data_IF_381125169982
#
_entry.id   IF_381125169982
#
_cell.length_a   1.000
_cell.length_b   1.000
_cell.length_c   1.000
_cell.angle_alpha   90.00
_cell.angle_beta   90.00
_cell.angle_gamma   90.00
#
_symmetry.space_group_name_H-M   'P 1'
#
loop_
_entity.id
_entity.type
_entity.pdbx_description
1 polymer ?
#
# COMPACT_ATOMS: atom_id res chain seq x y z
N UNK A 1 8.38 -14.70 1.05
CA UNK A 1 9.14 -15.50 1.36
C UNK A 1 9.18 -16.15 2.89
N UNK A 2 9.24 -17.13 3.62
CA UNK A 2 9.42 -17.72 4.75
C UNK A 2 11.09 -18.05 5.16
N UNK A 3 11.48 -16.99 5.81
CA UNK A 3 12.51 -16.51 6.75
C UNK A 3 13.27 -16.77 8.16
N UNK A 4 13.96 -17.28 8.40
CA UNK A 4 14.15 -17.34 9.90
C UNK A 4 15.82 -16.69 9.77
N UNK A 5 16.06 -16.39 11.25
CA UNK A 5 17.45 -15.94 11.85
C UNK A 5 17.60 -17.21 12.49
N UNK A 6 19.35 -17.80 12.26
CA UNK A 6 19.38 -18.24 13.08
C UNK A 6 20.11 -18.20 14.52
N UNK A 7 20.53 -18.81 15.63
CA UNK A 7 20.82 -18.48 16.88
C UNK A 7 22.25 -18.35 16.57
N UNK A 8 23.22 -17.35 17.68
CA UNK A 8 24.45 -17.64 17.57
C UNK A 8 24.57 -18.54 18.97
N UNK A 9 25.32 -19.42 19.14
CA UNK A 9 25.95 -20.63 19.90
C UNK A 9 27.20 -20.10 20.91
N UNK A 10 27.62 -18.93 20.04
CA UNK A 10 28.86 -18.75 20.69
C UNK A 10 29.03 -17.49 21.31
N UNK A 11 29.36 -16.93 22.32
CA UNK A 11 29.05 -15.52 23.26
C UNK A 11 29.82 -14.34 22.86
N UNK A 12 30.16 -14.87 21.75
CA UNK A 12 32.02 -14.02 21.34
C UNK A 12 31.13 -13.46 19.67
N UNK A 13 29.95 -13.78 18.89
CA UNK A 13 29.76 -13.86 17.81
C UNK A 13 28.57 -12.33 17.59
N UNK A 14 28.98 -12.12 16.37
CA UNK A 14 28.52 -10.94 15.95
C UNK A 14 28.11 -11.25 14.67
N UNK A 15 26.82 -10.50 14.00
CA UNK A 15 26.56 -10.26 12.87
C UNK A 15 25.78 -9.03 12.62
N UNK A 16 26.66 -8.31 11.41
CA UNK A 16 26.31 -6.83 10.72
C UNK A 16 25.05 -7.00 9.55
N UNK A 17 24.11 -6.90 9.66
CA UNK A 17 23.39 -7.07 8.68
C UNK A 17 23.04 -5.33 8.14
N UNK A 18 22.90 -5.27 6.73
CA UNK A 18 22.53 -4.16 5.97
C UNK A 18 20.99 -4.70 5.17
N UNK A 19 19.74 -4.25 5.63
CA UNK A 19 18.50 -4.64 4.69
C UNK A 19 18.56 -3.93 3.46
N UNK A 20 18.51 -3.88 2.10
CA UNK A 20 18.36 -3.27 1.23
C UNK A 20 17.25 -3.38 0.69
N UNK A 21 15.68 -2.79 0.47
CA UNK A 21 14.84 -3.25 -0.65
C UNK A 21 14.56 -2.08 -1.82
N UNK A 22 14.45 -2.79 -3.09
CA UNK A 22 13.80 -2.43 -4.30
C UNK A 22 12.46 -2.64 -4.49
N UNK A 23 12.33 -1.42 -5.11
CA UNK A 23 10.67 -1.63 -5.70
C UNK A 23 10.80 -0.78 -7.38
N UNK A 24 9.87 -1.37 -7.99
CA UNK A 24 9.22 -0.76 -9.23
C UNK A 24 9.43 0.63 -8.92
N UNK A 25 9.98 2.30 -9.84
CA UNK A 25 10.06 3.58 -9.34
C UNK A 25 8.79 3.58 -9.56
N UNK A 26 7.49 3.47 -10.08
CA UNK A 26 5.90 3.97 -10.30
C UNK A 26 5.44 3.03 -8.82
N UNK A 27 6.17 1.93 -7.59
CA UNK A 27 5.37 1.76 -7.01
C UNK A 27 5.63 2.57 -5.51
N UNK A 28 5.04 3.93 -5.10
CA UNK A 28 5.52 4.89 -4.57
C UNK A 28 4.88 4.51 -3.02
N UNK A 29 3.77 4.28 -3.31
CA UNK A 29 2.75 2.70 -2.24
C UNK A 29 3.52 1.86 -1.18
N UNK A 30 4.35 1.36 -1.97
CA UNK A 30 5.50 0.47 -1.26
C UNK A 30 6.64 1.14 -0.25
N UNK A 31 6.72 1.11 0.98
CA UNK A 31 7.62 1.34 1.61
C UNK A 31 8.03 1.05 3.05
N UNK A 32 9.05 0.57 3.54
CA UNK A 32 9.96 -0.29 4.99
C UNK A 32 9.51 0.13 5.71
N UNK A 33 9.53 1.71 5.73
CA UNK A 33 10.25 2.19 7.18
C UNK A 33 8.37 3.45 7.39
N UNK A 34 7.64 3.67 6.52
CA UNK A 34 6.32 4.69 6.11
C UNK A 34 5.72 4.87 6.34
N UNK A 35 4.52 5.31 5.95
CA UNK A 35 2.75 5.05 6.62
C UNK A 35 2.52 4.14 5.44
N UNK A 36 2.92 3.04 4.66
CA UNK A 36 2.45 1.73 4.69
C UNK A 36 1.88 0.85 5.11
N UNK A 37 3.10 0.85 6.37
CA UNK A 37 3.13 0.04 7.77
C UNK A 37 1.76 0.18 8.57
N UNK A 38 1.03 1.37 8.51
CA UNK A 38 -0.04 1.54 8.94
C UNK A 38 -1.66 1.25 8.53
N UNK A 39 -1.38 0.90 6.91
CA UNK A 39 -2.37 0.10 5.81
C UNK A 39 -3.47 -0.97 6.69
N UNK A 40 -3.04 -1.56 7.64
CA UNK A 40 -3.30 -2.85 8.40
C UNK A 40 -3.71 -2.43 9.45
N UNK A 41 -3.65 -1.22 10.31
CA UNK A 41 -3.88 -0.58 11.50
C UNK A 41 -5.42 -0.09 11.64
N UNK A 42 -6.49 -0.35 12.78
CA UNK A 42 -7.34 0.01 12.93
C UNK A 42 -8.05 1.70 13.04
N UNK A 43 -6.90 2.41 13.10
CA UNK A 43 -6.14 3.84 13.46
C UNK A 43 -6.46 4.13 11.79
N UNK A 44 -5.64 3.65 11.27
CA UNK A 44 -5.44 4.33 9.60
C UNK A 44 -7.22 4.07 8.67
N UNK A 45 -7.65 2.63 9.43
CA UNK A 45 -9.40 2.57 8.80
C UNK A 45 -10.16 3.41 9.12
N UNK A 46 -10.10 3.59 10.22
CA UNK A 46 -11.25 4.78 10.85
C UNK A 46 -10.91 6.32 10.08
N UNK A 47 -9.30 6.39 10.48
CA UNK A 47 -8.96 7.65 9.45
C UNK A 47 -9.45 7.53 7.74
N UNK A 48 -9.61 6.83 7.27
CA UNK A 48 -9.56 6.36 5.80
C UNK A 48 -11.11 7.00 5.50
N UNK A 49 -12.00 6.55 6.47
CA UNK A 49 -13.23 6.77 6.54
C UNK A 49 -13.46 8.56 6.22
N UNK A 50 -14.40 8.53 4.79
CA UNK A 50 -14.49 9.78 4.18
C UNK A 50 -13.62 10.99 3.74
N UNK A 51 -12.41 10.09 3.74
CA UNK A 51 -10.97 11.07 3.34
C UNK A 51 -11.16 11.03 1.29
N UNK A 52 -10.97 12.14 1.07
CA UNK A 52 -10.58 12.37 -0.59
C UNK A 52 -9.65 11.36 -1.16
N UNK A 53 -9.91 11.08 -2.05
CA UNK A 53 -8.00 10.65 -3.12
C UNK A 53 -7.00 10.99 -3.17
N UNK A 54 -6.84 12.84 -2.91
CA UNK A 54 -5.77 13.58 -2.83
C UNK A 54 -5.80 13.16 -1.10
N UNK A 55 -6.30 13.95 0.13
CA UNK A 55 -6.00 13.46 1.18
C UNK A 55 -4.93 11.56 1.27
N UNK A 56 -5.60 11.33 0.63
CA UNK A 56 -4.78 9.24 1.16
C UNK A 56 -3.83 9.24 0.12
N UNK A 57 -3.29 10.51 -0.76
CA UNK A 57 -2.47 10.11 -1.41
C UNK A 57 -1.44 10.68 -0.73
N UNK A 58 -1.55 11.62 0.28
CA UNK A 58 -0.79 12.27 1.17
C UNK A 58 0.37 10.79 1.93
N UNK A 59 -0.66 9.82 2.22
CA UNK A 59 -0.28 8.67 2.74
C UNK A 59 0.26 7.68 1.81
N UNK A 60 0.82 7.54 0.26
CA UNK A 60 0.66 6.91 -0.72
C UNK A 60 0.11 5.91 -1.34
N UNK A 61 -1.11 6.23 -0.45
CA UNK A 61 -2.37 5.45 -1.40
C UNK A 61 -2.49 6.08 -2.68
N UNK A 62 -2.09 5.34 -4.38
CA UNK A 62 -2.32 5.91 -5.45
C UNK A 62 -3.63 6.12 -6.08
N UNK A 63 -3.39 7.50 -6.42
CA UNK A 63 -4.69 8.47 -7.37
C UNK A 63 -5.45 7.77 -7.83
N UNK A 64 -6.88 7.99 -8.28
CA UNK A 64 -7.66 7.16 -9.58
C UNK A 64 -6.88 7.66 -10.66
N UNK A 65 -7.15 6.22 -11.52
CA UNK A 65 -6.10 6.37 -13.22
C UNK A 65 -4.86 5.72 -12.97
N UNK A 66 -4.31 6.08 -11.59
CA UNK A 66 -2.83 5.17 -11.99
C UNK A 66 -2.71 4.00 -12.33
N UNK A 67 -1.82 3.03 -12.79
CA UNK A 67 -2.05 1.73 -13.77
C UNK A 67 -1.95 0.94 -12.52
N UNK A 68 -2.01 0.54 -11.04
CA UNK A 68 -2.18 -0.22 -10.09
C UNK A 68 -3.42 -0.48 -10.03
N UNK A 69 -4.41 0.30 -10.25
CA UNK A 69 -5.76 -0.09 -9.91
C UNK A 69 -6.38 -1.26 -11.39
N UNK A 70 -7.12 -1.85 -10.71
CA UNK A 70 -7.66 -2.41 -11.48
C UNK A 70 -9.62 -2.72 -10.85
N UNK A 71 -10.03 -3.05 -10.91
CA UNK A 71 -11.32 -3.42 -10.52
C UNK A 71 -11.45 -4.42 -9.29
N UNK A 72 -10.66 -5.42 -9.00
CA UNK A 72 -10.01 -6.23 -7.77
C UNK A 72 -9.47 -5.56 -6.97
N UNK A 73 -8.46 -4.57 -7.75
CA UNK A 73 -8.15 -3.90 -5.87
C UNK A 73 -8.98 -2.69 -5.69
N UNK A 74 -9.54 -2.09 -6.16
CA UNK A 74 -10.79 -1.10 -6.20
C UNK A 74 -11.49 -1.87 -5.08
N UNK A 75 -11.87 -3.35 -5.11
CA UNK A 75 -12.78 -3.81 -4.60
C UNK A 75 -12.98 -4.18 -3.05
N UNK A 76 -11.19 -4.91 -3.45
CA UNK A 76 -10.16 -4.83 -1.69
C UNK A 76 -10.01 -3.79 -1.06
N UNK A 77 -9.53 -2.11 -1.96
CA UNK A 77 -9.80 -1.15 -0.93
C UNK A 77 -10.78 -1.03 -0.16
N UNK A 78 -11.94 -1.20 -0.89
CA UNK A 78 -13.10 -0.66 -0.39
C UNK A 78 -13.73 -1.68 0.45
N UNK A 79 -13.41 -3.28 0.78
CA UNK A 79 -13.68 -3.81 1.73
C UNK A 79 -12.46 -3.46 2.88
N UNK A 80 -11.20 -3.30 2.40
CA UNK A 80 -10.40 -3.01 3.78
C UNK A 80 -10.62 -1.86 4.56
N UNK A 81 -11.17 -0.81 3.77
CA UNK A 81 -11.55 0.85 4.30
C UNK A 81 -12.94 1.09 4.42
N UNK A 82 -13.99 0.19 5.38
CA UNK A 82 -15.39 0.71 4.86
C UNK A 82 -15.78 1.91 5.62
N UNK A 83 -16.58 2.91 4.70
CA UNK A 83 -16.61 4.23 4.79
C UNK A 83 -15.75 4.96 4.11
N UNK A 84 -14.95 4.75 2.85
CA UNK A 84 -13.90 4.81 2.45
C UNK A 84 -15.10 5.16 0.89
N UNK A 85 -15.82 6.36 0.26
CA UNK A 85 -16.25 6.34 -0.89
C UNK A 85 -14.84 6.12 -1.73
N UNK A 86 -14.57 4.67 -2.88
CA UNK A 86 -14.02 4.64 -4.08
C UNK A 86 -14.89 5.30 -5.18
N UNK A 87 -15.45 6.16 -5.43
CA UNK A 87 -16.11 6.57 -6.46
C UNK A 87 -15.65 7.03 -7.94
N UNK A 88 -14.06 7.56 -7.12
CA UNK A 88 -13.78 8.35 -8.25
C UNK A 88 -12.36 7.47 -8.82
N UNK A 89 -11.96 6.15 -8.40
CA UNK A 89 -11.16 5.25 -8.66
C UNK A 89 -12.27 4.13 -9.90
N UNK A 90 -13.16 4.12 -9.54
CA UNK A 90 -14.14 3.17 -10.50
C UNK A 90 -14.46 4.00 -11.82
N UNK A 91 -15.01 5.67 -11.64
CA UNK A 91 -14.86 6.44 -12.75
C UNK A 91 -13.98 6.43 -13.23
N UNK A 92 -12.42 6.63 -12.99
CA UNK A 92 -11.43 6.66 -13.46
C UNK A 92 -11.05 4.76 -14.72
N UNK A 93 -11.57 4.07 -13.96
CA UNK A 93 -11.24 2.64 -14.74
C UNK A 93 -12.43 2.38 -15.63
N UNK A 94 -13.65 3.16 -15.87
CA UNK A 94 -14.54 3.21 -16.78
C UNK A 94 -13.98 3.98 -18.10
N UNK A 95 -13.64 5.40 -17.55
CA UNK A 95 -12.87 6.26 -18.78
C UNK A 95 -11.80 5.14 -19.40
N UNK A 96 -11.11 4.51 -19.06
CA UNK A 96 -9.69 3.72 -19.68
C UNK A 96 -10.37 2.96 -20.94
N UNK A 97 -11.81 2.09 -20.41
CA UNK A 97 -12.14 1.27 -21.61
C UNK A 97 -12.58 2.14 -23.37
N UNK A 98 -12.59 3.52 -23.31
CA UNK A 98 -13.13 4.00 -24.04
C UNK A 98 -12.15 4.90 -25.17
N UNK A 99 -11.19 4.34 -25.07
CA UNK A 99 -9.85 4.86 -26.02
C UNK A 99 -9.07 3.73 -26.33
N UNK A 100 -9.77 2.93 -27.72
CA UNK A 100 -9.00 1.93 -28.02
C UNK A 100 -9.44 1.86 -29.56
#
# INVERSE_FOLDING_TARGET
MWHRGTDFTRSDAFRFVLVVGFRPAQADWFGYDAFPRLGNSDTFRSFAAGKSPEELALFGVPRPGHAYWTGATVDAMAAKYPGLDVSAWRTALGGTAASG
#
